data_IF_946827819022
#
_entry.id   IF_946827819022
#
_cell.length_a   1.000
_cell.length_b   1.000
_cell.length_c   1.000
_cell.angle_alpha   90.00
_cell.angle_beta   90.00
_cell.angle_gamma   90.00
#
_symmetry.space_group_name_H-M   'P 1'
#
loop_
_entity.id
_entity.type
_entity.pdbx_description
1 polymer ?
#
# COMPACT_ATOMS: atom_id res chain seq x y z
N UNK A 1 2.66 -23.48 22.00
CA UNK A 1 1.67 -23.42 20.60
C UNK A 1 0.14 -22.95 20.83
N UNK A 2 0.23 -23.43 22.05
CA UNK A 2 -1.73 -23.83 22.84
C UNK A 2 -1.82 -22.25 22.99
N UNK A 3 -0.74 -21.23 23.44
CA UNK A 3 -1.22 -19.87 23.36
C UNK A 3 -2.05 -19.42 22.10
N UNK A 4 -0.63 -20.16 21.16
CA UNK A 4 -1.72 -19.08 19.98
C UNK A 4 -2.58 -19.42 19.35
N UNK A 5 -2.86 -20.81 19.36
CA UNK A 5 -4.00 -21.82 19.09
C UNK A 5 -5.67 -21.39 19.90
N UNK A 6 -5.51 -20.77 21.05
CA UNK A 6 -6.03 -20.40 21.93
C UNK A 6 -6.94 -19.01 20.92
N UNK A 7 -5.37 -18.01 20.73
CA UNK A 7 -5.72 -16.37 20.01
C UNK A 7 -6.03 -16.91 18.87
N UNK A 8 -5.93 -17.74 18.08
CA UNK A 8 -6.67 -17.72 16.72
C UNK A 8 -7.66 -16.99 16.51
N UNK A 9 -7.80 -16.28 15.28
CA UNK A 9 -9.32 -15.70 15.05
C UNK A 9 -10.22 -16.93 14.93
N UNK A 10 -10.11 -18.17 14.50
CA UNK A 10 -11.17 -19.44 14.14
C UNK A 10 -11.21 -18.61 12.57
N UNK A 11 -12.50 -19.59 12.30
CA UNK A 11 -12.70 -19.57 10.55
C UNK A 11 -12.82 -17.89 9.38
N UNK A 12 -12.65 -17.46 10.24
CA UNK A 12 -12.50 -15.81 9.63
C UNK A 12 -10.83 -15.52 9.69
N UNK A 13 -10.14 -15.32 10.88
CA UNK A 13 -8.73 -14.84 10.85
C UNK A 13 -7.88 -16.16 10.67
N UNK A 14 -8.16 -17.08 9.80
CA UNK A 14 -6.83 -18.20 9.88
C UNK A 14 -5.25 -17.79 9.78
N UNK A 15 -4.79 -17.71 11.31
CA UNK A 15 -3.11 -17.55 11.38
C UNK A 15 -2.56 -18.72 10.40
N UNK A 16 -2.95 -19.67 9.80
CA UNK A 16 -2.01 -20.14 8.93
C UNK A 16 -1.91 -19.78 7.60
N UNK A 17 -2.94 -19.07 7.16
CA UNK A 17 -3.31 -17.56 6.07
C UNK A 17 -2.61 -16.90 6.02
N UNK A 18 -2.36 -16.14 7.67
CA UNK A 18 -1.10 -15.19 7.31
C UNK A 18 0.16 -15.66 7.68
N UNK A 19 0.20 -16.92 8.09
CA UNK A 19 1.69 -17.10 8.22
C UNK A 19 2.19 -17.54 7.22
N UNK A 20 1.12 -17.91 6.09
CA UNK A 20 1.23 -18.10 4.83
C UNK A 20 2.25 -17.28 3.96
N UNK A 21 1.12 -16.23 4.20
CA UNK A 21 1.45 -14.80 3.75
C UNK A 21 2.78 -14.29 3.69
N UNK A 22 3.48 -14.14 5.67
CA UNK A 22 4.83 -13.83 6.12
C UNK A 22 6.00 -14.54 5.68
N UNK A 23 5.22 -15.61 5.72
CA UNK A 23 6.73 -16.59 5.41
C UNK A 23 7.33 -16.25 3.55
N UNK A 24 5.96 -16.27 2.96
CA UNK A 24 5.99 -15.55 1.24
C UNK A 24 6.70 -14.56 0.94
N UNK A 25 6.49 -13.51 1.45
CA UNK A 25 6.87 -12.55 1.78
C UNK A 25 8.32 -11.97 2.31
N UNK A 26 8.36 -12.64 3.37
CA UNK A 26 9.26 -11.95 4.16
C UNK A 26 10.33 -13.30 4.92
N UNK A 27 9.91 -14.54 4.28
CA UNK A 27 10.57 -15.40 4.74
C UNK A 27 10.69 -16.15 6.54
N UNK A 28 11.18 -16.86 6.69
CA UNK A 28 10.41 -17.36 8.41
C UNK A 28 11.01 -16.20 9.28
N UNK A 29 10.46 -16.58 10.68
CA UNK A 29 11.06 -15.57 11.57
C UNK A 29 11.50 -16.57 12.74
N UNK A 30 13.04 -15.98 13.35
CA UNK A 30 13.31 -16.48 14.16
C UNK A 30 13.32 -16.40 15.70
N UNK A 31 12.06 -15.02 16.04
CA UNK A 31 11.71 -15.00 17.21
C UNK A 31 10.08 -14.31 16.88
N UNK A 32 9.55 -14.33 18.48
CA UNK A 32 8.75 -13.64 18.53
C UNK A 32 8.42 -12.25 17.85
N UNK A 33 9.14 -11.77 18.34
CA UNK A 33 9.23 -9.82 17.49
C UNK A 33 9.51 -9.75 16.49
N UNK A 34 10.26 -10.57 15.48
CA UNK A 34 10.82 -10.76 14.45
C UNK A 34 9.22 -10.70 13.90
N UNK A 35 8.71 -12.05 14.02
CA UNK A 35 7.27 -12.50 13.46
C UNK A 35 6.26 -11.47 13.41
N UNK A 36 6.32 -10.73 14.90
CA UNK A 36 5.41 -9.35 15.03
C UNK A 36 5.88 -8.16 13.74
N UNK A 37 6.71 -7.46 14.02
CA UNK A 37 7.31 -6.86 12.83
C UNK A 37 7.06 -7.49 11.29
N UNK A 38 7.20 -8.56 11.05
CA UNK A 38 6.36 -9.16 9.60
C UNK A 38 5.54 -9.23 9.54
N UNK A 39 4.90 -9.56 10.37
CA UNK A 39 3.21 -9.75 9.86
C UNK A 39 2.66 -8.08 10.29
N UNK A 40 3.05 -6.77 10.57
CA UNK A 40 3.16 -5.56 10.84
C UNK A 40 2.73 -5.35 9.25
N UNK A 41 4.23 -5.96 8.79
CA UNK A 41 4.23 -5.30 7.34
C UNK A 41 3.27 -5.93 6.20
N UNK A 42 2.79 -7.22 6.40
CA UNK A 42 2.19 -7.96 5.67
C UNK A 42 0.29 -6.96 5.72
N UNK A 43 -0.19 -6.89 7.30
CA UNK A 43 -1.08 -5.90 7.35
C UNK A 43 -0.96 -4.73 6.89
N UNK A 44 -0.36 -3.95 6.20
CA UNK A 44 0.17 -2.62 6.21
C UNK A 44 0.34 -2.91 4.87
N UNK A 45 0.40 -3.60 3.78
CA UNK A 45 0.70 -3.82 2.36
C UNK A 45 -0.49 -4.17 1.97
N UNK A 46 -1.28 -4.93 2.93
CA UNK A 46 -2.76 -5.78 2.69
C UNK A 46 -3.54 -4.31 2.35
N UNK A 47 -3.77 -3.78 3.62
CA UNK A 47 -4.41 -2.24 3.45
C UNK A 47 -4.33 -1.42 3.03
N UNK A 48 -2.86 -1.04 2.27
CA UNK A 48 -3.10 -0.08 1.65
C UNK A 48 -3.51 0.03 0.48
N UNK A 49 -3.00 -1.71 -0.40
CA UNK A 49 -3.14 -2.60 -1.27
C UNK A 49 -5.22 -2.37 -1.52
N UNK A 50 -5.57 -2.89 -0.62
CA UNK A 50 -7.35 -2.75 -0.67
C UNK A 50 -7.40 -1.32 -0.93
N UNK A 51 -6.96 -0.34 -0.73
CA UNK A 51 -7.38 1.33 -0.58
C UNK A 51 -7.07 1.88 -2.14
N UNK A 52 -5.86 1.44 -2.50
CA UNK A 52 -5.66 1.32 -3.63
C UNK A 52 -6.37 1.00 -5.07
N UNK A 53 -6.23 -0.26 -4.96
CA UNK A 53 -7.70 -1.00 -5.84
C UNK A 53 -8.98 -0.31 -6.00
N UNK A 54 -9.59 0.26 -4.76
CA UNK A 54 -10.65 0.75 -4.69
C UNK A 54 -10.37 1.48 -5.68
N UNK A 55 -9.50 3.05 -4.93
CA UNK A 55 -9.36 4.23 -5.59
C UNK A 55 -8.86 4.26 -7.06
N UNK A 56 -8.33 3.32 -7.32
CA UNK A 56 -8.12 2.43 -9.00
C UNK A 56 -9.78 2.08 -9.92
N UNK A 57 -10.35 1.94 -8.89
CA UNK A 57 -11.63 1.30 -9.52
C UNK A 57 -13.02 2.21 -9.42
N UNK A 58 -12.81 3.44 -8.89
CA UNK A 58 -13.81 3.80 -8.38
C UNK A 58 -14.69 4.70 -9.11
N UNK A 59 -14.43 5.04 -10.33
CA UNK A 59 -15.09 5.61 -11.47
C UNK A 59 -15.09 4.76 -12.35
N UNK A 60 -14.63 3.77 -12.78
CA UNK A 60 -15.03 2.58 -13.84
C UNK A 60 -15.44 1.44 -13.90
N UNK A 61 -16.40 1.14 -13.75
CA UNK A 61 -17.50 0.37 -13.85
C UNK A 61 -19.03 0.58 -14.66
N UNK A 62 -19.08 1.42 -15.59
CA UNK A 62 -20.07 1.74 -16.20
C UNK A 62 -21.47 1.97 -15.36
N UNK A 63 -22.31 1.20 -15.07
CA UNK A 63 -23.23 1.67 -14.20
C UNK A 63 -23.39 1.36 -12.49
N UNK A 64 -21.56 0.38 -12.61
CA UNK A 64 -21.47 0.05 -11.40
C UNK A 64 -20.15 1.14 -10.27
N UNK A 65 -20.42 2.17 -9.81
CA UNK A 65 -19.72 2.73 -8.98
C UNK A 65 -18.71 2.22 -7.64
N UNK A 66 -18.03 1.61 -7.68
CA UNK A 66 -17.52 0.94 -6.30
C UNK A 66 -17.13 2.40 -5.17
N UNK A 67 -18.90 3.14 -4.62
CA UNK A 67 -19.03 4.83 -4.13
C UNK A 67 -17.80 4.34 -2.39
N UNK A 68 -17.65 3.10 -2.51
CA UNK A 68 -16.72 2.58 -0.78
C UNK A 68 -16.60 1.62 -0.30
N UNK A 69 -15.98 1.58 0.88
CA UNK A 69 -15.50 0.31 1.18
C UNK A 69 -15.54 0.19 2.69
N UNK A 70 -16.31 -0.91 2.93
CA UNK A 70 -16.93 -1.23 4.25
C UNK A 70 -15.78 -2.20 5.29
N UNK A 71 -15.64 -1.53 5.99
CA UNK A 71 -14.18 -2.57 6.73
C UNK A 71 -14.58 -3.29 8.03
N UNK A 72 -14.49 -4.29 8.24
CA UNK A 72 -15.06 -5.03 9.23
C UNK A 72 -14.32 -5.53 9.72
N UNK A 73 -14.12 -4.90 11.12
CA UNK A 73 -14.13 -4.40 12.16
C UNK A 73 -12.53 -3.63 12.40
N UNK A 74 -13.00 -2.38 12.99
CA UNK A 74 -11.57 -1.45 13.30
C UNK A 74 -10.27 -2.04 14.00
N UNK A 75 -10.84 -2.36 15.32
CA UNK A 75 -10.29 -2.63 16.48
C UNK A 75 -10.68 -4.09 17.35
N UNK A 76 -9.65 -4.59 17.71
CA UNK A 76 -9.88 -5.91 18.50
C UNK A 76 -10.33 -5.70 19.22
N UNK A 77 -11.57 -6.59 19.88
CA UNK A 77 -12.39 -6.40 21.56
C UNK A 77 -11.07 -7.04 22.62
N UNK A 78 -10.36 -8.03 22.22
CA UNK A 78 -9.72 -9.17 22.50
C UNK A 78 -8.96 -9.20 22.30
N UNK A 79 -7.50 -10.00 23.28
CA UNK A 79 -6.19 -9.96 23.09
C UNK A 79 -6.67 -10.89 21.53
N UNK A 80 -6.13 -11.64 20.29
CA UNK A 80 -5.88 -11.82 19.34
C UNK A 80 -4.84 -11.73 18.44
N UNK A 81 -4.68 -12.35 16.92
CA UNK A 81 -3.44 -12.14 15.99
C UNK A 81 -4.63 -11.92 15.03
N UNK A 82 -4.44 -10.71 14.86
CA UNK A 82 -5.30 -9.88 13.55
C UNK A 82 -4.54 -9.05 13.05
N UNK A 83 -4.99 -8.71 11.78
CA UNK A 83 -4.62 -7.72 10.91
C UNK A 83 -5.63 -6.54 11.30
N UNK A 84 -5.67 -5.28 12.03
CA UNK A 84 -7.04 -4.77 12.74
C UNK A 84 -5.75 -3.00 12.85
N UNK A 85 -6.77 -2.21 12.41
CA UNK A 85 -5.83 -1.13 12.33
C UNK A 85 -5.76 -0.39 14.02
N UNK A 86 -6.16 -1.42 14.99
CA UNK A 86 -6.07 -1.10 16.49
C UNK A 86 -5.86 -2.01 16.86
N UNK A 87 -5.29 -2.53 17.63
CA UNK A 87 -5.39 -3.90 18.53
C UNK A 87 -6.12 -3.49 19.64
N UNK A 88 -6.06 -4.73 20.29
CA UNK A 88 -7.01 -4.74 21.64
C UNK A 88 -6.61 -3.59 22.93
N UNK A 89 -5.60 -2.86 22.55
CA UNK A 89 -5.20 -1.47 23.73
C UNK A 89 -5.00 -0.62 22.72
N UNK A 90 -5.91 -0.25 21.95
CA UNK A 90 -6.20 0.95 21.01
C UNK A 90 -4.56 1.48 20.71
N UNK A 91 -3.56 0.14 21.03
CA UNK A 91 -2.14 0.95 20.42
C UNK A 91 -2.52 0.73 18.25
N UNK A 92 -2.24 1.66 17.64
CA UNK A 92 -2.39 1.17 16.11
C UNK A 92 -1.46 0.91 16.12
N UNK A 93 -1.67 0.06 14.64
CA UNK A 93 -0.91 -0.63 13.82
C UNK A 93 -0.30 -0.35 12.60
N UNK A 94 0.40 -0.62 12.38
CA UNK A 94 0.89 -0.32 10.64
C UNK A 94 -0.16 -0.34 9.75
N UNK A 95 -1.10 -0.76 9.39
CA UNK A 95 -2.26 -1.23 8.92
C UNK A 95 -3.21 0.65 8.75
N UNK A 96 -3.09 1.20 10.11
CA UNK A 96 -3.33 2.18 10.07
C UNK A 96 -2.99 3.50 9.12
N UNK A 97 -1.25 3.18 9.53
CA UNK A 97 -0.94 4.26 9.10
C UNK A 97 -0.49 4.07 7.04
N UNK A 98 -0.67 2.75 6.88
CA UNK A 98 -0.50 2.61 5.59
C UNK A 98 -2.27 3.10 5.08
N UNK A 99 -3.32 2.69 5.37
CA UNK A 99 -4.33 3.28 5.11
C UNK A 99 -4.76 4.51 4.98
N UNK A 100 -4.34 5.22 5.94
CA UNK A 100 -4.09 6.75 6.54
C UNK A 100 -3.84 7.41 5.11
N UNK A 101 -2.35 6.70 4.71
CA UNK A 101 -1.22 7.23 3.46
C UNK A 101 -2.36 6.96 2.25
N UNK A 102 -2.65 5.81 2.13
CA UNK A 102 -3.61 5.27 0.90
C UNK A 102 -4.87 6.66 0.56
N UNK A 103 -5.49 6.78 1.86
CA UNK A 103 -6.74 7.79 1.68
C UNK A 103 -6.16 8.92 1.67
N UNK A 104 -5.08 9.56 1.57
CA UNK A 104 -5.05 10.67 1.39
C UNK A 104 -5.59 11.08 0.14
N UNK A 105 -6.28 12.51 0.71
CA UNK A 105 -7.73 12.96 -1.08
C UNK A 105 -6.72 13.12 -1.97
N UNK A 106 -5.67 13.43 -1.97
CA UNK A 106 -4.81 13.78 -3.13
C UNK A 106 -3.62 12.46 -3.41
N UNK A 107 -3.60 11.90 -3.81
CA UNK A 107 -3.15 10.55 -3.61
C UNK A 107 -1.83 9.71 -4.76
N UNK A 108 -0.81 9.56 -5.26
CA UNK A 108 -0.26 9.12 -6.24
C UNK A 108 -0.16 7.53 -5.63
N UNK A 109 -0.11 6.54 -6.85
CA UNK A 109 -0.97 5.17 -6.27
C UNK A 109 0.31 3.92 -7.59
N UNK A 110 0.80 3.14 -7.23
CA UNK A 110 1.37 2.35 -8.00
C UNK A 110 0.49 0.95 -7.86
N UNK A 111 0.76 0.23 -9.53
CA UNK A 111 0.11 -0.94 -9.88
C UNK A 111 0.85 -1.95 -9.77
N UNK A 112 1.02 -2.61 -8.59
CA UNK A 112 2.40 -3.59 -8.71
C UNK A 112 1.82 -5.09 -10.03
N UNK A 113 1.36 -4.86 -10.42
CA UNK A 113 0.51 -6.00 -11.31
C UNK A 113 1.17 -5.39 -12.88
N UNK A 114 0.40 -4.21 -13.05
CA UNK A 114 1.07 -3.18 -14.17
C UNK A 114 2.08 -2.46 -14.38
N UNK A 115 2.52 -2.60 -13.09
CA UNK A 115 4.17 -1.25 -13.06
C UNK A 115 3.70 0.46 -13.31
N UNK A 116 2.28 0.42 -13.57
CA UNK A 116 1.78 1.48 -13.57
C UNK A 116 1.66 2.54 -12.63
N UNK A 117 1.60 3.56 -12.69
CA UNK A 117 1.20 4.75 -11.51
C UNK A 117 0.21 5.69 -12.19
N UNK A 118 -0.82 5.56 -11.22
CA UNK A 118 -2.03 6.33 -11.15
C UNK A 118 -1.88 7.64 -9.94
N UNK A 119 -2.93 8.54 -9.94
CA UNK A 119 -3.04 9.84 -9.22
C UNK A 119 -4.89 9.70 -9.20
N UNK A 120 -4.98 10.38 -8.08
CA UNK A 120 -6.92 10.00 -7.45
C UNK A 120 -6.53 11.36 -6.77
N UNK A 121 -7.91 12.03 -7.08
CA UNK A 121 -8.19 13.22 -6.50
C UNK A 121 -9.23 13.00 -5.73
N UNK A 122 -9.99 13.03 -4.65
CA UNK A 122 -11.13 13.02 -3.81
C UNK A 122 -11.70 14.45 -3.24
N UNK A 123 -10.66 15.53 -3.28
CA UNK A 123 -11.24 17.02 -3.71
C UNK A 123 -12.25 17.51 -4.58
N UNK A 124 -13.21 18.52 -4.11
CA UNK A 124 -13.89 18.85 -5.09
C UNK A 124 -13.84 19.89 -5.64
N UNK A 125 -12.47 19.73 -5.90
CA UNK A 125 -11.59 20.83 -6.88
C UNK A 125 -10.35 20.41 -7.79
N UNK A 126 -10.61 21.03 -8.76
CA UNK A 126 -9.40 20.62 -9.75
C UNK A 126 -7.76 21.25 -9.69
N UNK A 127 -6.67 20.19 -9.84
CA UNK A 127 -5.72 20.93 -9.26
C UNK A 127 -5.07 20.94 -11.20
N UNK A 128 -3.87 22.22 -11.29
CA UNK A 128 -3.09 21.72 -12.85
C UNK A 128 -2.09 22.02 -12.48
N UNK A 129 -1.24 21.73 -13.26
CA UNK A 129 0.38 21.68 -13.78
C UNK A 129 1.13 20.74 -12.44
N UNK A 130 0.55 19.85 -11.17
CA UNK A 130 1.26 19.33 -10.59
C UNK A 130 1.79 18.38 -11.67
N UNK A 131 3.02 17.59 -10.51
CA UNK A 131 3.78 16.62 -11.29
C UNK A 131 4.12 15.68 -10.10
N UNK A 132 3.60 14.55 -10.45
CA UNK A 132 3.48 13.28 -10.22
C UNK A 132 5.18 13.05 -10.76
N UNK A 133 6.14 11.79 -9.45
CA UNK A 133 7.25 11.87 -10.23
C UNK A 133 7.14 10.51 -9.37
N UNK A 134 8.17 8.99 -10.33
CA UNK A 134 8.20 8.14 -9.67
C UNK A 134 10.12 8.05 -9.29
N UNK A 135 10.38 7.57 -8.40
CA UNK A 135 12.11 7.34 -8.34
C UNK A 135 11.94 6.23 -7.92
N UNK A 136 12.86 4.78 -8.23
CA UNK A 136 13.42 3.70 -7.87
C UNK A 136 14.48 3.55 -7.30
N UNK A 137 14.65 2.85 -5.86
CA UNK A 137 16.02 2.92 -5.08
C UNK A 137 16.17 1.15 -4.94
N UNK A 138 17.57 0.93 -5.76
CA UNK A 138 18.13 -0.55 -4.96
C UNK A 138 18.59 -0.35 -3.33
N UNK A 139 18.65 -2.04 -3.15
CA UNK A 139 19.07 -1.75 -1.71
C UNK A 139 20.63 -0.97 -1.58
N UNK A 140 20.94 -0.79 -2.07
CA UNK A 140 22.41 0.35 -1.70
C UNK A 140 21.98 2.01 -2.03
N UNK A 141 20.49 1.61 -2.25
CA UNK A 141 20.25 3.52 -2.17
C UNK A 141 20.48 3.95 -3.39
N UNK A 142 21.01 3.56 -4.58
CA UNK A 142 20.70 4.43 -5.60
C UNK A 142 19.78 4.27 -6.39
N UNK A 143 19.68 5.23 -6.74
CA UNK A 143 18.58 5.40 -7.47
C UNK A 143 18.65 5.10 -8.77
N UNK A 144 17.78 4.04 -9.48
CA UNK A 144 18.17 2.94 -10.59
C UNK A 144 17.12 3.59 -11.60
N UNK A 145 15.78 4.39 -11.64
CA UNK A 145 14.88 4.91 -12.42
C UNK A 145 14.50 6.00 -11.57
N UNK A 146 13.81 7.24 -12.67
CA UNK A 146 13.48 8.42 -12.28
C UNK A 146 12.83 9.18 -13.61
N UNK A 147 11.66 9.13 -13.18
CA UNK A 147 10.41 9.64 -14.28
C UNK A 147 9.77 10.33 -13.49
N UNK A 148 9.29 11.54 -14.08
CA UNK A 148 7.76 12.59 -14.21
C UNK A 148 7.26 12.91 -15.19
N UNK A 149 5.74 13.25 -15.01
CA UNK A 149 5.07 13.72 -15.42
C UNK A 149 4.07 14.92 -14.81
N UNK A 150 3.65 15.98 -16.04
CA UNK A 150 3.09 17.07 -15.51
C UNK A 150 1.47 16.56 -15.38
N UNK A 151 0.47 16.65 -14.88
CA UNK A 151 -0.93 16.91 -15.00
C UNK A 151 -1.68 17.61 -14.46
N UNK A 152 -2.85 17.58 -15.22
CA UNK A 152 -4.18 17.92 -15.16
C UNK A 152 -5.02 17.51 -14.51
N UNK A 153 -5.79 17.99 -13.10
CA UNK A 153 -6.79 16.59 -12.21
C UNK A 153 -8.02 17.20 -12.55
N UNK A 154 -9.06 16.95 -12.39
CA UNK A 154 -10.11 17.40 -11.95
C UNK A 154 -11.18 16.90 -10.79
N UNK A 155 -11.89 17.59 -10.21
CA UNK A 155 -12.94 17.07 -9.22
C UNK A 155 -13.08 15.75 -9.24
N UNK A 156 -12.84 15.27 -7.61
CA UNK A 156 -13.16 13.62 -7.44
C UNK A 156 -12.95 12.74 -8.74
N UNK A 157 -11.80 12.94 -9.24
CA UNK A 157 -11.31 12.29 -10.62
C UNK A 157 -9.80 11.48 -10.53
N UNK A 158 -9.84 10.16 -11.03
CA UNK A 158 -8.93 9.46 -11.10
C UNK A 158 -8.06 9.14 -12.13
N UNK A 159 -6.64 9.90 -12.96
CA UNK A 159 -6.10 9.21 -13.84
C UNK A 159 -5.13 8.46 -13.67
N UNK A 160 -5.84 6.94 -14.32
CA UNK A 160 -5.61 5.89 -14.36
C UNK A 160 -4.35 5.75 -15.17
N UNK A 161 -3.46 4.72 -15.10
CA UNK A 161 -2.39 4.49 -16.11
C UNK A 161 -1.62 5.17 -16.81
N UNK A 162 -1.01 6.16 -15.92
CA UNK A 162 -0.12 7.42 -16.22
C UNK A 162 0.93 7.27 -17.13
N UNK A 163 1.39 6.60 -16.34
CA UNK A 163 2.91 5.94 -17.32
C UNK A 163 3.32 4.42 -16.54
N UNK A 164 4.07 3.54 -16.73
CA UNK A 164 4.98 2.89 -16.40
C UNK A 164 6.11 3.16 -16.03
N UNK A 165 6.42 2.28 -15.03
CA UNK A 165 7.84 2.27 -14.68
C UNK A 165 8.82 0.82 -15.02
N UNK A 166 9.39 1.12 -15.84
CA UNK A 166 10.28 -0.25 -16.41
C UNK A 166 11.73 -0.04 -15.45
N UNK A 167 11.28 -1.19 -14.74
CA UNK A 167 12.66 -1.68 -13.68
C UNK A 167 13.61 -2.46 -15.13
N UNK A 168 14.93 -1.83 -14.23
CA UNK A 168 16.51 -2.38 -15.26
C UNK A 168 16.51 -4.07 -14.47
N UNK A 169 16.80 -4.52 -15.88
CA UNK A 169 17.04 -5.83 -15.59
C UNK A 169 18.00 -6.45 -14.50
N UNK A 170 18.75 -5.52 -14.25
CA UNK A 170 19.84 -5.98 -13.20
C UNK A 170 19.57 -5.38 -11.51
N UNK A 171 18.67 -4.95 -11.49
CA UNK A 171 18.11 -4.50 -10.19
C UNK A 171 18.31 -5.12 -8.79
N UNK A 172 18.28 -4.78 -8.00
CA UNK A 172 18.49 -5.95 -6.81
C UNK A 172 17.15 -6.47 -6.36
N UNK A 173 17.13 -7.96 -5.91
CA UNK A 173 16.21 -8.50 -5.62
C UNK A 173 14.92 -7.67 -5.25
N UNK A 174 15.60 -7.36 -3.91
CA UNK A 174 14.40 -6.02 -3.29
C UNK A 174 14.74 -4.86 -3.46
N UNK A 175 13.47 -3.82 -3.74
CA UNK A 175 13.93 -2.62 -3.98
C UNK A 175 12.78 -1.84 -3.67
N UNK A 176 12.89 -0.05 -4.17
CA UNK A 176 11.86 0.42 -3.14
C UNK A 176 11.60 1.60 -4.58
N UNK A 177 10.20 1.67 -4.06
CA UNK A 177 9.36 2.73 -5.13
C UNK A 177 9.22 3.84 -4.57
N UNK A 178 9.60 5.26 -4.56
CA UNK A 178 8.83 6.32 -3.97
C UNK A 178 8.19 7.38 -5.08
N UNK A 179 6.81 7.51 -4.51
CA UNK A 179 6.28 8.41 -6.11
C UNK A 179 5.82 9.16 -5.46
N UNK A 180 5.97 10.86 -5.62
CA UNK A 180 5.86 12.34 -4.85
C UNK A 180 4.87 13.24 -6.05
N UNK A 181 3.90 13.47 -5.25
CA UNK A 181 3.20 14.43 -5.95
C UNK A 181 3.18 16.00 -5.59
N UNK A 182 3.61 16.78 -6.48
CA UNK A 182 3.95 18.32 -6.44
C UNK A 182 2.97 19.01 -6.58
N UNK A 183 2.81 20.32 -6.51
CA UNK A 183 1.96 21.51 -6.95
C UNK A 183 3.13 22.11 -7.96
N UNK A 184 2.08 23.27 -8.43
CA UNK A 184 3.00 24.21 -9.71
C UNK A 184 4.18 24.80 -8.95
N UNK A 185 4.11 25.26 -7.84
CA UNK A 185 5.39 25.71 -7.14
C UNK A 185 6.30 24.83 -6.72
N UNK A 186 5.90 23.63 -7.02
CA UNK A 186 7.57 22.14 -7.00
C UNK A 186 7.31 22.38 -5.59
N UNK A 187 6.11 22.36 -4.77
CA UNK A 187 6.13 21.96 -3.22
C UNK A 187 5.74 20.78 -3.06
N UNK A 188 5.68 19.51 -2.43
CA UNK A 188 5.78 18.48 -2.48
C UNK A 188 4.57 18.37 -1.23
N UNK A 189 3.32 17.91 -2.00
CA UNK A 189 1.82 18.19 -1.56
C UNK A 189 1.50 16.51 -1.25
N UNK A 190 1.97 15.56 -1.50
CA UNK A 190 1.51 14.25 -1.10
C UNK A 190 2.58 13.19 -1.66
N UNK A 191 2.94 12.09 -0.67
CA UNK A 191 3.75 11.06 -1.14
C UNK A 191 3.72 9.78 -0.66
N UNK A 192 4.10 8.60 -1.54
CA UNK A 192 3.70 7.58 -0.64
C UNK A 192 4.94 6.51 -1.19
N UNK A 193 5.19 5.63 -0.69
CA UNK A 193 5.98 4.76 -0.73
C UNK A 193 6.12 2.93 -0.46
N UNK A 194 6.50 2.37 -1.87
CA UNK A 194 6.75 0.94 -2.12
C UNK A 194 7.62 -0.05 -1.84
N UNK A 195 7.78 -0.90 -1.61
CA UNK A 195 8.54 -2.18 -1.53
C UNK A 195 8.61 -3.25 -2.48
N UNK A 196 9.04 -3.76 -3.24
CA UNK A 196 9.20 -5.19 -4.03
C UNK A 196 10.11 -5.86 -3.78
N UNK A 197 9.71 -7.28 -3.93
CA UNK A 197 10.75 -8.13 -4.70
C UNK A 197 10.31 -9.16 -5.75
N UNK A 198 11.61 -9.31 -6.33
CA UNK A 198 11.52 -9.61 -7.70
C UNK A 198 11.81 -11.66 -7.04
N UNK A 199 11.85 -11.80 -6.28
CA UNK A 199 12.52 -13.33 -5.73
C UNK A 199 10.94 -13.65 -4.92
N UNK A 200 10.76 -14.77 -5.28
CA UNK A 200 10.15 -15.64 -4.05
C UNK A 200 11.38 -15.92 -3.05
N UNK A 201 10.62 -15.59 -1.83
CA UNK A 201 11.15 -16.56 -0.97
C UNK A 201 11.28 -18.15 -1.08
N UNK A 202 12.64 -18.89 -1.08
CA UNK A 202 12.48 -20.38 -0.83
C UNK A 202 12.27 -20.72 0.36
#
# INVERSE_FOLDING_TARGET
KEVWDYHDGGGFHLMSTMYKDLVNNYGTSQSIEEFAKKGQLVGAMNSKTIWEVWNYNKLDYGDRYCSGLLFWYHNCPVRQVCARMWDWSLEPTASLYHTQNALEPLHAQFDYLKNMVSVCNDYYRSFKNYKVKADVYDLNSKKVFSYSQRIDIGEDEVLNDLFKIDFPSDITPVHFIRLGLSDEKGKEVASTFYWRSNAAYE
#
